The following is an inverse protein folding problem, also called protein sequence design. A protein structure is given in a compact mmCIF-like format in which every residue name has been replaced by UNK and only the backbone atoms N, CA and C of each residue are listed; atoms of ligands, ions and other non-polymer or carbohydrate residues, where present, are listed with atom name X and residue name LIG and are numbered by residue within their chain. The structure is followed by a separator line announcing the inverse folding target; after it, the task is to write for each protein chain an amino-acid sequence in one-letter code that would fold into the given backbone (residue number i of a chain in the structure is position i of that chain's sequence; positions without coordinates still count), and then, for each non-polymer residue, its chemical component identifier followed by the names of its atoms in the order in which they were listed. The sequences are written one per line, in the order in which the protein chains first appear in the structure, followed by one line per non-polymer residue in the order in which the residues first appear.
data_IF_293946091375
#
_entry.id   IF_293946091375
#
_cell.length_a   1.000
_cell.length_b   1.000
_cell.length_c   1.000
_cell.angle_alpha   90.00
_cell.angle_beta   90.00
_cell.angle_gamma   90.00
#
_symmetry.space_group_name_H-M   'P 1'
#
loop_
_entity.id
_entity.type
_entity.pdbx_description
1 polymer ?
#
# COMPACT_ATOMS: atom_id res chain seq x y z
N UNK A 1 -19.47 27.22 -40.04
CA UNK A 1 -20.04 27.13 -38.39
C UNK A 1 -21.45 27.19 -38.35
N UNK A 2 -21.49 25.69 -37.68
CA UNK A 2 -23.40 25.34 -37.21
C UNK A 2 -23.55 26.23 -36.10
N UNK A 3 -24.67 27.12 -36.52
CA UNK A 3 -24.94 27.59 -35.25
C UNK A 3 -25.73 26.58 -34.31
N UNK A 4 -25.50 27.24 -33.12
CA UNK A 4 -26.86 26.49 -31.99
C UNK A 4 -28.73 27.18 -32.55
N UNK A 5 -28.91 26.14 -32.42
CA UNK A 5 -30.77 26.24 -33.38
C UNK A 5 -31.35 26.39 -32.13
N UNK A 6 -31.28 27.10 -31.71
CA UNK A 6 -32.40 27.47 -29.96
C UNK A 6 -33.82 28.41 -31.34
N UNK A 7 -35.23 27.56 -31.02
CA UNK A 7 -36.04 27.87 -30.91
C UNK A 7 -36.34 29.31 -29.76
N UNK A 8 -37.21 30.21 -30.25
CA UNK A 8 -37.42 31.46 -29.60
C UNK A 8 -38.19 31.00 -28.36
N UNK A 9 -37.73 31.28 -27.23
CA UNK A 9 -37.92 30.70 -25.63
C UNK A 9 -37.24 29.64 -24.90
N UNK A 10 -36.24 29.34 -25.75
CA UNK A 10 -35.35 27.87 -25.29
C UNK A 10 -34.59 28.65 -24.48
N UNK A 11 -33.95 28.08 -23.32
CA UNK A 11 -32.72 28.73 -22.72
C UNK A 11 -31.48 27.50 -23.22
N UNK A 12 -30.60 27.68 -24.12
CA UNK A 12 -29.80 26.82 -24.15
C UNK A 12 -28.74 27.23 -22.98
N UNK A 13 -28.40 26.51 -22.47
CA UNK A 13 -27.35 26.27 -21.23
C UNK A 13 -26.25 25.62 -21.60
N UNK A 14 -25.59 25.91 -22.77
CA UNK A 14 -24.75 25.60 -23.17
C UNK A 14 -22.97 24.88 -22.48
N UNK A 15 -22.88 25.79 -21.11
CA UNK A 15 -21.84 25.39 -20.11
C UNK A 15 -22.35 25.47 -19.08
N UNK A 16 -21.97 24.66 -18.11
CA UNK A 16 -22.16 24.23 -16.82
C UNK A 16 -21.08 24.88 -15.43
N UNK A 17 -21.51 25.91 -15.07
CA UNK A 17 -20.23 26.42 -13.98
C UNK A 17 -20.69 25.52 -12.45
N UNK A 18 -21.72 24.68 -12.20
CA UNK A 18 -22.30 24.22 -10.93
C UNK A 18 -20.93 22.96 -10.90
N UNK A 19 -20.38 23.26 -9.45
CA UNK A 19 -19.26 22.30 -9.11
C UNK A 19 -20.24 20.87 -8.21
N UNK A 20 -21.03 20.87 -8.12
CA UNK A 20 -21.43 19.75 -7.86
C UNK A 20 -22.34 18.57 -8.75
N UNK A 21 -22.07 19.13 -10.08
CA UNK A 21 -22.81 18.23 -11.60
C UNK A 21 -24.05 17.67 -11.09
N UNK A 22 -24.70 18.70 -10.56
CA UNK A 22 -26.21 17.84 -10.21
C UNK A 22 -27.06 18.17 -11.46
N UNK A 23 -26.81 18.60 -12.27
CA UNK A 23 -27.73 18.83 -13.34
C UNK A 23 -27.83 17.74 -14.34
N UNK A 24 -28.60 17.34 -15.59
CA UNK A 24 -28.53 16.08 -16.14
C UNK A 24 -27.44 16.67 -17.48
N UNK A 25 -26.12 16.26 -17.48
CA UNK A 25 -25.76 16.61 -18.32
C UNK A 25 -26.09 16.78 -20.29
N UNK A 26 -26.65 16.22 -20.41
CA UNK A 26 -27.44 16.30 -21.56
C UNK A 26 -27.95 17.77 -21.75
N UNK A 27 -27.90 18.64 -21.17
CA UNK A 27 -28.42 20.23 -21.15
C UNK A 27 -27.46 21.14 -21.72
N UNK A 28 -26.27 20.50 -20.96
CA UNK A 28 -24.65 21.61 -21.11
C UNK A 28 -23.83 20.71 -20.57
N UNK A 29 -22.76 20.84 -21.09
CA UNK A 29 -21.09 20.79 -21.04
C UNK A 29 -20.51 21.97 -20.02
N UNK A 30 -19.89 20.59 -18.93
CA UNK A 30 -19.17 21.22 -18.01
C UNK A 30 -18.05 22.09 -18.04
N UNK A 31 -18.23 23.07 -17.43
CA UNK A 31 -16.86 24.15 -17.72
C UNK A 31 -15.54 23.42 -16.98
N UNK A 32 -14.56 23.96 -16.76
CA UNK A 32 -13.41 23.74 -16.27
C UNK A 32 -13.12 24.40 -14.50
N UNK A 33 -14.15 24.91 -14.47
CA UNK A 33 -14.35 25.56 -12.57
C UNK A 33 -15.32 24.51 -12.66
N UNK A 34 -16.37 23.94 -13.01
CA UNK A 34 -17.47 22.48 -13.04
C UNK A 34 -16.56 21.84 -12.32
N UNK A 35 -15.79 20.78 -13.32
CA UNK A 35 -14.81 19.71 -13.40
C UNK A 35 -13.80 19.67 -12.00
N UNK A 36 -13.05 20.64 -11.99
CA UNK A 36 -12.20 21.23 -10.85
C UNK A 36 -13.03 21.53 -9.59
N UNK A 37 -14.09 21.94 -9.03
CA UNK A 37 -15.12 21.70 -8.30
C UNK A 37 -15.35 20.58 -7.98
N UNK A 38 -15.67 19.53 -8.64
CA UNK A 38 -16.53 18.22 -8.61
C UNK A 38 -15.18 17.16 -8.05
N UNK A 39 -13.95 17.37 -8.29
CA UNK A 39 -12.42 16.29 -8.39
C UNK A 39 -11.99 17.30 -7.12
N UNK A 40 -12.16 17.88 -6.59
CA UNK A 40 -10.52 18.73 -6.27
C UNK A 40 -11.55 19.73 -4.89
N UNK A 41 -12.72 20.27 -4.97
CA UNK A 41 -13.50 20.76 -3.99
C UNK A 41 -14.46 20.53 -3.36
N UNK A 42 -14.46 18.93 -3.31
CA UNK A 42 -15.28 17.95 -2.41
C UNK A 42 -16.28 18.23 -2.31
N UNK A 43 -17.27 18.47 -4.09
CA UNK A 43 -18.36 18.27 -4.68
C UNK A 43 -18.55 17.24 -5.06
N UNK A 44 -17.88 15.77 -5.00
CA UNK A 44 -18.53 14.67 -5.42
C UNK A 44 -19.91 14.03 -4.59
N UNK A 45 -20.20 14.80 -4.24
CA UNK A 45 -21.69 14.78 -3.37
C UNK A 45 -21.31 13.68 -1.55
N UNK A 46 -22.46 12.76 -1.12
CA UNK A 46 -22.00 12.25 -0.26
C UNK A 46 -22.35 10.83 -0.52
N UNK A 47 -22.47 10.62 -1.69
CA UNK A 47 -21.72 9.27 -1.78
C UNK A 47 -20.90 8.79 -1.91
N UNK A 48 -20.12 7.56 -2.34
CA UNK A 48 -18.84 7.15 -2.35
C UNK A 48 -18.41 7.29 -4.26
N UNK A 49 -17.44 7.58 -3.98
CA UNK A 49 -17.00 7.47 -5.95
C UNK A 49 -16.40 6.02 -5.99
N UNK A 50 -16.64 5.47 -7.02
CA UNK A 50 -16.11 4.21 -7.13
C UNK A 50 -14.78 4.52 -8.21
N UNK A 51 -13.31 4.24 -7.95
CA UNK A 51 -12.30 4.39 -8.57
C UNK A 51 -12.76 2.79 -9.75
N UNK A 52 -11.53 3.47 -10.49
CA UNK A 52 -11.39 2.30 -11.51
C UNK A 52 -11.61 0.59 -10.76
N UNK A 53 -12.57 -0.40 -11.67
CA UNK A 53 -12.53 -1.72 -11.11
C UNK A 53 -11.94 -2.78 -12.09
N UNK A 54 -11.04 -3.77 -11.20
CA UNK A 54 -10.92 -4.90 -12.32
C UNK A 54 -10.33 -6.04 -11.39
N UNK A 55 -9.93 -7.06 -12.00
CA UNK A 55 -8.64 -7.96 -11.48
C UNK A 55 -7.14 -7.89 -10.89
N UNK A 56 -6.63 -8.85 -10.95
CA UNK A 56 -4.72 -8.62 -10.36
C UNK A 56 -3.97 -8.54 -12.41
N UNK A 57 -5.30 -9.26 -13.15
CA UNK A 57 -4.27 -9.82 -14.45
C UNK A 57 -4.86 -8.50 -14.91
N UNK A 58 -5.75 -7.95 -14.78
CA UNK A 58 -5.91 -6.38 -15.19
C UNK A 58 -4.92 -5.20 -14.76
N UNK A 59 -4.51 -5.65 -14.23
CA UNK A 59 -3.60 -4.33 -13.14
C UNK A 59 -2.68 -3.10 -14.44
N UNK A 60 -2.90 -2.12 -15.09
CA UNK A 60 -2.19 -1.68 -15.90
C UNK A 60 -0.86 -1.46 -15.15
N UNK A 61 0.18 -1.62 -16.58
CA UNK A 61 1.37 -2.00 -16.09
C UNK A 61 1.94 -1.29 -17.69
N UNK A 62 3.43 -1.19 -17.66
CA UNK A 62 4.10 -0.37 -18.62
C UNK A 62 4.46 0.80 -19.10
N UNK A 63 5.39 1.81 -19.60
CA UNK A 63 5.96 2.72 -20.34
C UNK A 63 4.41 3.57 -20.93
N UNK A 64 3.05 3.17 -20.96
CA UNK A 64 1.79 3.77 -21.44
C UNK A 64 1.82 4.88 -20.42
N UNK A 65 1.74 6.41 -20.83
CA UNK A 65 1.51 7.74 -20.57
C UNK A 65 0.77 7.65 -19.22
N UNK A 66 -0.44 6.39 -18.94
CA UNK A 66 -1.37 5.99 -18.24
C UNK A 66 -1.30 5.66 -16.91
N UNK A 67 0.26 5.14 -17.13
CA UNK A 67 0.62 4.42 -15.78
C UNK A 67 1.43 5.51 -14.75
N UNK A 68 0.67 6.25 -14.08
CA UNK A 68 1.05 7.38 -13.39
C UNK A 68 1.43 7.05 -11.93
N UNK A 69 2.20 7.17 -11.37
CA UNK A 69 2.55 6.94 -10.10
C UNK A 69 1.37 8.20 -9.24
N UNK A 70 0.95 6.95 -7.92
CA UNK A 70 -0.28 7.03 -7.44
C UNK A 70 -2.04 7.20 -8.07
N UNK A 71 -1.72 6.33 -9.03
CA UNK A 71 -2.90 5.68 -9.39
C UNK A 71 -4.11 4.70 -7.93
N UNK A 72 -5.21 5.30 -8.44
CA UNK A 72 -6.31 4.54 -7.35
C UNK A 72 -6.80 3.47 -8.07
N UNK A 73 -7.06 2.39 -7.38
CA UNK A 73 -8.57 1.65 -8.22
C UNK A 73 -8.48 -0.16 -7.32
N UNK A 74 -9.25 -0.71 -7.62
CA UNK A 74 -10.15 -1.37 -6.98
C UNK A 74 -10.09 -2.60 -7.28
N UNK A 75 -9.22 -4.09 -6.41
CA UNK A 75 -8.45 -5.20 -6.98
C UNK A 75 -10.06 -6.07 -6.61
N UNK A 76 -10.82 -6.74 -7.55
CA UNK A 76 -11.77 -7.61 -7.37
C UNK A 76 -11.13 -9.34 -7.00
N UNK A 77 -10.07 -9.26 -7.28
CA UNK A 77 -9.59 -10.53 -6.87
C UNK A 77 -8.87 -10.15 -5.72
N UNK A 78 -8.44 -9.93 -5.43
CA UNK A 78 -7.81 -9.18 -3.53
C UNK A 78 -9.16 -9.05 -2.66
N UNK A 79 -10.20 -8.17 -3.60
CA UNK A 79 -11.28 -7.35 -2.75
C UNK A 79 -10.49 -6.28 -1.95
N UNK A 80 -9.92 -5.65 -2.32
CA UNK A 80 -9.10 -3.95 -1.69
C UNK A 80 -9.14 -3.29 -2.49
N UNK A 81 -9.15 -1.95 -2.52
CA UNK A 81 -8.35 -1.04 -2.82
C UNK A 81 -6.87 -1.03 -3.03
N UNK A 82 -6.09 -0.38 -4.10
CA UNK A 82 -4.75 -0.86 -4.04
C UNK A 82 -4.27 1.07 -5.09
N UNK A 83 -3.04 1.35 -4.44
CA UNK A 83 -2.31 2.50 -4.77
C UNK A 83 -1.23 1.76 -5.63
N UNK A 84 -0.64 2.80 -6.67
CA UNK A 84 0.97 2.14 -7.32
C UNK A 84 1.73 3.03 -6.92
N UNK A 85 2.64 2.33 -5.95
CA UNK A 85 3.91 3.45 -5.56
C UNK A 85 5.04 3.72 -6.60
N UNK A 86 4.94 3.23 -7.93
CA UNK A 86 6.23 3.57 -8.82
C UNK A 86 6.85 2.39 -9.15
N UNK A 87 6.41 1.38 -7.86
CA UNK A 87 7.37 0.14 -8.22
C UNK A 87 6.23 -1.47 -8.16
N UNK A 88 5.36 -0.84 -7.10
CA UNK A 88 4.47 -2.06 -6.92
C UNK A 88 3.09 -1.82 -6.74
N UNK A 89 2.24 -2.64 -6.83
CA UNK A 89 1.04 -2.34 -5.97
C UNK A 89 0.73 -2.34 -4.61
N UNK A 90 0.21 -1.34 -4.00
CA UNK A 90 0.15 -1.43 -2.77
C UNK A 90 -1.63 -1.16 -2.14
N UNK A 91 -1.55 -2.35 -1.12
CA UNK A 91 -2.84 -2.10 -0.74
C UNK A 91 -2.95 -1.76 0.84
N UNK A 92 -3.56 -0.53 0.47
CA UNK A 92 -3.37 0.44 2.06
C UNK A 92 -4.59 0.09 2.96
N UNK A 93 -3.90 -0.21 4.00
CA UNK A 93 -4.39 -0.79 5.70
C UNK A 93 -4.96 -2.70 5.80
N UNK A 94 -4.26 -3.35 4.87
CA UNK A 94 -4.26 -4.63 4.62
C UNK A 94 -2.57 -4.77 5.23
N UNK A 95 -2.79 -5.85 6.19
CA UNK A 95 -1.86 -6.73 6.28
C UNK A 95 -1.16 -7.60 5.99
N UNK A 96 0.72 -7.81 5.75
CA UNK A 96 0.75 -8.30 4.78
C UNK A 96 1.37 -9.68 5.53
N UNK A 97 1.00 -11.02 5.17
CA UNK A 97 1.45 -12.06 5.93
C UNK A 97 2.13 -13.28 4.86
N UNK A 98 3.69 -13.45 4.97
CA UNK A 98 4.53 -14.88 4.76
C UNK A 98 4.90 -15.92 5.23
N UNK A 99 5.08 -16.96 5.18
CA UNK A 99 5.28 -17.96 5.83
C UNK A 99 6.86 -18.11 5.31
N UNK A 100 8.14 -18.52 5.74
CA UNK A 100 9.68 -18.94 5.44
C UNK A 100 10.06 -19.80 6.25
N UNK A 101 10.99 -20.80 5.32
CA UNK A 101 11.63 -22.08 5.85
C UNK A 101 13.00 -21.96 5.48
N UNK A 102 13.03 -21.08 5.05
CA UNK A 102 14.64 -20.84 4.29
C UNK A 102 14.94 -18.94 4.42
N UNK A 103 16.26 -19.42 4.75
CA UNK A 103 17.00 -17.64 4.59
C UNK A 103 16.10 -16.81 3.63
N UNK A 104 15.79 -15.75 3.80
CA UNK A 104 15.33 -14.30 3.69
C UNK A 104 15.10 -13.05 3.83
N UNK A 105 15.71 -12.44 2.64
CA UNK A 105 15.32 -10.94 2.76
C UNK A 105 14.12 -10.65 3.08
N UNK A 106 13.40 -9.91 4.69
CA UNK A 106 12.42 -9.37 5.27
C UNK A 106 11.79 -7.98 4.52
N UNK A 107 10.94 -7.87 4.46
CA UNK A 107 10.17 -6.69 3.97
C UNK A 107 9.24 -5.92 5.08
N UNK A 108 9.73 -4.60 4.98
CA UNK A 108 8.89 -3.78 5.93
C UNK A 108 7.52 -4.28 5.74
N UNK A 109 6.51 -3.86 6.94
CA UNK A 109 5.19 -3.90 6.91
C UNK A 109 5.00 -5.20 7.21
N UNK A 110 5.62 -6.71 6.85
CA UNK A 110 4.94 -7.33 6.91
C UNK A 110 5.40 -8.47 8.35
N UNK A 111 4.37 -9.36 8.36
CA UNK A 111 4.47 -10.42 9.40
C UNK A 111 4.82 -11.71 8.75
N UNK A 112 5.70 -12.28 9.21
CA UNK A 112 6.30 -13.71 9.32
C UNK A 112 5.93 -14.56 10.15
N UNK A 113 5.47 -15.90 9.62
CA UNK A 113 5.59 -16.95 10.31
C UNK A 113 6.20 -17.58 10.36
N UNK A 114 7.77 -18.35 10.64
CA UNK A 114 9.16 -18.39 10.82
C UNK A 114 9.52 -20.47 11.12
N UNK A 115 9.61 -20.75 9.82
CA UNK A 115 9.28 -22.45 10.10
C UNK A 115 10.54 -22.66 9.93
N UNK A 116 11.15 -23.07 11.98
CA UNK A 116 12.29 -23.82 11.74
C UNK A 116 12.72 -25.17 11.76
N UNK A 117 11.78 -25.90 11.49
CA UNK A 117 11.69 -27.43 11.44
C UNK A 117 12.73 -28.30 10.63
N UNK A 118 12.65 -27.37 9.63
CA UNK A 118 13.97 -27.95 8.40
C UNK A 118 15.06 -27.51 8.60
N UNK A 119 15.61 -26.64 9.99
CA UNK A 119 16.93 -25.90 10.13
C UNK A 119 16.59 -24.37 10.51
N UNK A 120 17.31 -24.18 11.13
CA UNK A 120 17.40 -22.68 11.40
C UNK A 120 17.28 -21.44 10.03
N UNK A 121 16.92 -20.56 10.39
CA UNK A 121 16.24 -19.71 9.20
C UNK A 121 16.96 -18.12 9.37
N UNK A 122 17.44 -17.55 8.54
CA UNK A 122 17.90 -16.18 8.39
C UNK A 122 17.31 -15.65 7.89
N UNK A 123 16.41 -14.38 8.54
CA UNK A 123 16.03 -13.23 8.25
C UNK A 123 16.77 -11.62 7.82
N UNK A 124 17.04 -11.69 6.76
CA UNK A 124 17.92 -10.43 6.56
C UNK A 124 16.98 -9.56 6.81
N UNK A 125 17.19 -8.77 7.51
CA UNK A 125 16.39 -7.24 7.59
C UNK A 125 16.79 -5.91 6.57
N UNK A 126 15.79 -4.85 6.01
CA UNK A 126 16.09 -3.93 5.18
C UNK A 126 17.49 -2.97 5.08
N UNK A 127 18.39 -2.81 4.21
CA UNK A 127 19.38 -2.07 4.32
C UNK A 127 18.98 -0.63 4.56
N UNK A 128 18.39 -0.36 4.25
CA UNK A 128 17.63 1.43 3.78
C UNK A 128 16.18 1.43 4.41
N UNK A 129 15.84 0.82 6.22
CA UNK A 129 14.59 1.24 6.59
C UNK A 129 14.29 2.40 6.89
N UNK A 130 12.91 2.85 6.43
CA UNK A 130 12.62 4.71 6.92
C UNK A 130 12.54 4.10 8.64
N UNK A 131 12.42 5.80 9.07
CA UNK A 131 12.24 5.45 10.40
C UNK A 131 10.61 5.09 10.41
N UNK A 132 10.35 4.18 11.88
CA UNK A 132 8.65 3.31 12.01
C UNK A 132 9.13 2.00 11.49
N UNK A 133 9.82 1.37 10.18
CA UNK A 133 9.41 0.64 9.01
C UNK A 133 9.57 -0.52 10.64
N UNK A 134 8.42 -1.53 10.15
CA UNK A 134 8.02 -2.41 11.78
C UNK A 134 7.67 -4.27 10.61
N UNK A 135 8.62 -4.64 11.39
CA UNK A 135 8.70 -6.59 10.67
C UNK A 135 8.52 -7.28 12.24
N UNK A 136 7.34 -8.38 12.16
CA UNK A 136 6.49 -9.05 12.82
C UNK A 136 7.30 -10.41 12.51
N UNK A 137 7.65 -10.88 14.19
CA UNK A 137 8.32 -12.84 13.90
C UNK A 137 7.28 -13.39 14.71
N UNK A 138 6.86 -14.50 14.26
CA UNK A 138 5.99 -15.13 14.97
C UNK A 138 7.01 -16.83 14.82
N UNK A 139 7.19 -17.78 15.73
CA UNK A 139 7.67 -19.04 15.85
C UNK A 139 6.28 -20.04 15.71
N UNK A 140 5.98 -19.98 14.45
CA UNK A 140 5.11 -20.73 14.17
C UNK A 140 5.28 -22.59 14.38
N UNK A 141 6.03 -23.28 14.50
CA UNK A 141 6.58 -24.77 14.36
C UNK A 141 6.91 -25.05 15.73
N UNK A 142 7.23 -23.90 16.99
CA UNK A 142 8.11 -24.12 18.34
C UNK A 142 9.18 -24.93 18.06
N UNK A 143 10.20 -24.63 17.21
CA UNK A 143 11.69 -25.33 17.32
C UNK A 143 13.15 -24.21 17.30
N UNK A 144 12.29 -23.21 17.78
CA UNK A 144 13.19 -21.65 17.75
C UNK A 144 14.94 -22.56 19.00
N UNK A 145 14.29 -23.03 19.44
CA UNK A 145 15.29 -23.87 20.58
C UNK A 145 16.26 -24.89 19.87
N UNK A 146 15.73 -25.36 18.98
CA UNK A 146 16.05 -26.51 18.16
C UNK A 146 16.58 -25.73 17.22
N UNK A 147 16.44 -25.17 16.43
CA UNK A 147 17.01 -24.31 15.24
C UNK A 147 16.44 -22.89 15.18
N UNK A 148 17.35 -22.42 15.70
CA UNK A 148 17.14 -20.49 15.99
C UNK A 148 17.02 -20.05 14.52
N UNK A 149 16.01 -18.63 14.52
CA UNK A 149 15.68 -17.87 14.23
C UNK A 149 16.80 -17.03 13.93
N UNK A 150 17.71 -16.75 13.12
CA UNK A 150 18.86 -15.43 13.21
C UNK A 150 18.66 -13.98 12.51
N UNK A 151 18.18 -13.12 13.12
CA UNK A 151 17.68 -11.85 12.20
C UNK A 151 18.89 -11.33 11.94
N UNK A 152 19.40 -10.77 10.92
CA UNK A 152 20.84 -10.64 10.54
C UNK A 152 20.40 -9.16 10.22
N UNK A 153 21.37 -8.41 10.89
CA UNK A 153 21.36 -6.77 10.85
C UNK A 153 21.59 -6.08 9.42
N UNK A 154 21.61 -6.62 8.40
CA UNK A 154 22.05 -6.04 7.07
C UNK A 154 22.50 -4.43 7.05
N UNK A 155 23.59 -4.48 7.79
CA UNK A 155 23.93 -2.87 7.94
C UNK A 155 23.72 -2.40 9.01
N UNK A 156 22.29 -2.03 9.45
CA UNK A 156 22.15 -1.24 10.63
C UNK A 156 22.50 -2.31 12.29
N UNK A 157 22.15 -1.24 12.96
CA UNK A 157 22.12 -1.60 14.53
C UNK A 157 20.65 -2.97 14.78
N UNK A 158 21.01 -3.17 15.73
CA UNK A 158 20.08 -4.15 16.71
C UNK A 158 20.11 -3.81 18.22
N UNK A 159 19.06 -3.39 18.92
CA UNK A 159 18.79 -3.01 20.05
C UNK A 159 20.19 -1.82 20.74
N UNK A 160 20.40 -1.42 19.11
CA UNK A 160 22.35 -0.72 19.80
C UNK A 160 23.27 -1.61 19.63
N UNK A 161 23.21 -2.74 19.45
CA UNK A 161 24.55 -3.41 19.11
C UNK A 161 24.98 -3.97 17.77
N UNK A 162 25.77 -3.97 17.25
CA UNK A 162 26.38 -4.14 16.13
C UNK A 162 26.80 -5.94 15.64
N UNK A 163 25.51 -6.09 16.08
CA UNK A 163 25.49 -7.94 15.66
C UNK A 163 24.31 -8.49 15.73
N UNK A 164 24.13 -9.40 14.81
CA UNK A 164 22.64 -10.17 14.65
C UNK A 164 22.20 -10.61 16.04
N UNK A 165 20.76 -10.55 15.66
CA UNK A 165 20.01 -11.07 16.96
C UNK A 165 19.65 -12.33 16.94
N UNK A 166 20.19 -13.29 17.65
CA UNK A 166 19.91 -14.83 17.83
C UNK A 166 18.43 -15.30 18.97
N UNK A 167 17.28 -15.72 18.29
CA UNK A 167 15.90 -16.11 19.19
C UNK A 167 15.96 -17.29 19.05
N UNK A 168 16.34 -17.88 20.47
CA UNK A 168 15.79 -19.06 20.57
C UNK A 168 14.97 -19.83 21.32
N UNK A 169 13.90 -18.41 22.04
CA UNK A 169 12.85 -18.84 22.56
C UNK A 169 11.59 -19.09 22.05
N UNK A 170 11.12 -20.75 22.26
CA UNK A 170 10.33 -21.50 21.73
C UNK A 170 8.81 -20.65 22.04
N UNK A 171 8.02 -20.78 20.95
CA UNK A 171 6.76 -19.66 20.40
C UNK A 171 7.12 -17.87 20.93
N UNK A 172 8.28 -17.73 21.00
CA UNK A 172 8.63 -16.09 20.38
C UNK A 172 7.88 -15.53 19.31
N UNK A 173 6.89 -14.53 20.25
CA UNK A 173 6.33 -13.86 18.77
C UNK A 173 6.66 -12.28 19.44
N UNK A 174 7.18 -11.22 18.38
CA UNK A 174 7.56 -9.86 18.77
C UNK A 174 8.29 -9.33 17.14
N UNK A 175 7.91 -7.98 17.48
CA UNK A 175 8.25 -6.93 16.36
C UNK A 175 9.76 -6.11 16.84
N UNK A 176 10.06 -5.90 15.33
CA UNK A 176 10.95 -5.17 15.69
C UNK A 176 10.78 -3.69 15.32
N UNK A 177 10.96 -2.57 15.49
CA UNK A 177 10.77 -1.10 14.86
C UNK A 177 11.95 -0.37 14.68
N UNK A 178 12.56 0.05 13.62
CA UNK A 178 13.43 0.88 12.73
C UNK A 178 13.37 2.27 13.79
N UNK A 179 14.16 2.42 14.55
CA UNK A 179 14.37 4.01 15.36
C UNK A 179 15.23 5.06 14.83
N UNK A 180 15.93 4.53 13.75
CA UNK A 180 16.88 5.72 13.23
C UNK A 180 18.23 5.06 13.32
N UNK A 181 19.36 5.50 12.39
CA UNK A 181 20.76 4.48 12.45
C UNK A 181 21.38 4.82 13.90
N UNK A 182 20.99 5.90 14.56
CA UNK A 182 22.01 5.71 15.88
C UNK A 182 21.99 4.52 17.17
N UNK A 183 20.37 4.15 16.97
CA UNK A 183 20.17 3.05 17.58
C UNK A 183 19.28 1.61 17.27
N UNK A 184 18.99 1.94 15.34
CA UNK A 184 18.91 1.00 15.11
C UNK A 184 17.88 0.13 15.06
N UNK A 185 17.29 -0.98 15.21
CA UNK A 185 16.08 -2.03 15.44
C UNK A 185 15.78 -2.05 16.47
N UNK A 186 14.95 -1.80 17.24
CA UNK A 186 14.28 -1.93 18.25
C UNK A 186 13.19 -3.06 18.65
N UNK A 187 13.46 -4.05 19.72
CA UNK A 187 12.29 -4.65 19.93
C UNK A 187 10.97 -4.22 20.67
N UNK A 188 9.75 -4.27 20.20
CA UNK A 188 8.56 -3.94 20.18
C UNK A 188 7.29 -5.30 20.92
N UNK A 189 7.35 -5.13 21.88
CA UNK A 189 6.46 -6.18 22.18
C UNK A 189 5.05 -5.76 22.80
N UNK A 190 3.76 -5.79 22.74
CA UNK A 190 2.49 -5.75 23.53
C UNK A 190 2.28 -6.81 24.12
#
# INVERSE_FOLDING_TARGET
LGSLGGQVGEAISEFSADPAMSGNSNSACPTEFAVKGFVTRGSMGTKAMTPPVGTTAQRPGGVDDEFNTGCLRFNTSLGALEYYNGTAWIQPGVQSYSTINTNTSVVDGTNYFVNTNGGGVTATLPASPNLGATITFYDIAKTFDSNALTVARNGKLIQGDSSDLSVTTESAAFSLVFSGDSYGWRIFSI
#
